data_IF_415381005593
#
_entry.id   IF_415381005593
#
_cell.length_a   1.000
_cell.length_b   1.000
_cell.length_c   1.000
_cell.angle_alpha   90.00
_cell.angle_beta   90.00
_cell.angle_gamma   90.00
#
_symmetry.space_group_name_H-M   'P 1'
#
loop_
_entity.id
_entity.type
_entity.pdbx_description
1 polymer ?
#
# COMPACT_ATOMS: atom_id res chain seq x y z
N UNK A 1 -24.81 2.37 -5.73
CA UNK A 1 -23.94 3.09 -5.33
C UNK A 1 -24.18 4.79 -5.94
N UNK A 2 -24.47 5.70 -5.20
CA UNK A 2 -24.99 7.14 -6.01
C UNK A 2 -24.93 7.48 -7.30
N UNK A 3 -23.51 6.73 -7.35
CA UNK A 3 -22.36 7.39 -8.73
C UNK A 3 -22.46 6.47 -9.54
N UNK A 4 -22.31 5.42 -9.56
CA UNK A 4 -22.02 4.17 -10.47
C UNK A 4 -23.20 2.82 -10.72
N UNK A 5 -24.44 3.14 -9.68
CA UNK A 5 -25.25 2.06 -9.80
C UNK A 5 -24.48 0.71 -9.21
N UNK A 6 -23.38 0.24 -8.93
CA UNK A 6 -22.54 -0.80 -8.14
C UNK A 6 -23.58 -1.07 -6.62
N UNK A 7 -24.34 -2.26 -6.72
CA UNK A 7 -24.89 -2.86 -5.71
C UNK A 7 -23.40 -3.47 -4.52
N UNK A 8 -22.69 -3.23 -4.42
CA UNK A 8 -21.52 -3.54 -3.68
C UNK A 8 -21.87 -2.79 -2.31
N UNK A 9 -20.75 -3.33 -1.10
CA UNK A 9 -21.02 -2.85 0.22
C UNK A 9 -21.04 -1.61 0.16
N UNK A 10 -22.09 -0.39 0.30
CA UNK A 10 -22.31 0.95 0.78
C UNK A 10 -21.59 1.25 1.69
N UNK A 11 -20.31 2.80 1.33
CA UNK A 11 -19.74 3.83 2.22
C UNK A 11 -20.63 4.81 2.20
N UNK A 12 -20.43 5.18 3.13
CA UNK A 12 -21.23 7.07 3.62
C UNK A 12 -19.98 7.51 4.36
N UNK A 13 -20.38 9.16 4.06
CA UNK A 13 -19.18 9.93 4.90
C UNK A 13 -20.13 10.90 5.51
N UNK A 14 -19.40 11.21 6.81
CA UNK A 14 -20.31 12.03 8.12
C UNK A 14 -20.23 13.75 7.76
N UNK A 15 -19.06 13.96 7.31
CA UNK A 15 -18.25 15.34 6.87
C UNK A 15 -18.98 16.08 5.84
N UNK A 16 -19.22 15.28 4.65
CA UNK A 16 -19.77 15.58 3.02
C UNK A 16 -21.31 15.73 3.34
N UNK A 17 -21.87 16.66 2.88
CA UNK A 17 -23.15 17.47 3.07
C UNK A 17 -23.68 16.41 1.88
N UNK A 18 -25.30 16.13 2.00
CA UNK A 18 -26.13 15.18 2.04
C UNK A 18 -25.84 13.96 2.19
N UNK A 19 -26.81 13.23 1.99
CA UNK A 19 -26.94 11.60 2.53
C UNK A 19 -26.69 10.88 1.16
N UNK A 20 -24.99 10.82 0.53
CA UNK A 20 -24.91 10.22 -0.10
C UNK A 20 -24.37 8.80 0.43
N UNK A 21 -24.29 7.68 -0.87
CA UNK A 21 -23.80 6.10 -0.49
C UNK A 21 -23.13 6.14 -1.65
N UNK A 22 -21.68 5.48 -1.21
CA UNK A 22 -20.81 5.04 -1.98
C UNK A 22 -20.56 3.67 -2.87
N UNK A 23 -20.09 3.25 -3.66
CA UNK A 23 -19.44 1.90 -3.59
C UNK A 23 -17.91 2.60 -2.97
N UNK A 24 -17.09 1.23 -2.68
CA UNK A 24 -15.45 1.69 -2.41
C UNK A 24 -14.73 2.45 -3.30
N UNK A 25 -14.59 2.49 -4.68
CA UNK A 25 -14.24 3.53 -5.65
C UNK A 25 -15.03 4.77 -6.16
N UNK A 26 -15.84 4.59 -5.74
CA UNK A 26 -16.51 6.21 -5.73
C UNK A 26 -16.39 7.06 -4.70
N UNK A 27 -16.40 6.36 -3.42
CA UNK A 27 -16.21 6.97 -2.03
C UNK A 27 -14.41 7.29 -1.99
N UNK A 28 -13.59 6.61 -2.48
CA UNK A 28 -12.23 7.26 -2.78
C UNK A 28 -12.04 8.38 -3.44
N UNK A 29 -12.65 8.40 -4.71
CA UNK A 29 -12.53 9.17 -5.83
C UNK A 29 -13.57 10.77 -5.67
N UNK A 30 -14.55 10.87 -4.58
CA UNK A 30 -15.10 11.88 -3.69
C UNK A 30 -14.35 12.35 -2.77
N UNK A 31 -13.24 11.65 -2.31
CA UNK A 31 -12.62 12.19 -1.12
C UNK A 31 -11.10 12.33 -0.79
N UNK A 32 -10.58 12.01 -2.41
CA UNK A 32 -8.63 12.21 -3.07
C UNK A 32 -8.93 13.91 -2.41
N UNK A 33 -9.45 14.71 -3.20
CA UNK A 33 -9.38 16.42 -1.71
C UNK A 33 -9.37 16.59 -0.72
N UNK A 34 -10.29 15.66 -0.06
CA UNK A 34 -10.78 15.64 1.49
C UNK A 34 -10.16 14.47 2.23
N UNK A 35 -9.15 14.00 1.85
CA UNK A 35 -8.76 12.72 3.10
C UNK A 35 -9.14 12.23 4.39
N UNK A 36 -9.19 13.35 4.77
CA UNK A 36 -9.56 13.47 6.83
C UNK A 36 -10.91 13.03 6.67
N UNK A 37 -11.73 13.30 5.91
CA UNK A 37 -12.94 13.02 6.02
C UNK A 37 -13.68 11.86 6.39
N UNK A 38 -14.50 11.61 7.77
CA UNK A 38 -14.79 10.70 8.53
C UNK A 38 -15.95 9.81 7.83
N UNK A 39 -15.20 8.59 6.96
CA UNK A 39 -16.13 7.46 6.72
C UNK A 39 -16.54 6.09 7.25
N UNK A 40 -17.84 5.38 6.79
CA UNK A 40 -18.34 4.23 7.51
C UNK A 40 -18.50 3.28 6.37
N UNK A 41 -18.38 2.01 6.68
CA UNK A 41 -19.06 1.10 5.69
C UNK A 41 -20.02 0.36 6.19
N UNK A 42 -20.79 -0.18 5.62
CA UNK A 42 -21.73 -1.64 5.85
C UNK A 42 -21.43 -2.43 6.62
N UNK A 43 -21.52 -3.13 7.27
CA UNK A 43 -21.16 -4.27 7.54
C UNK A 43 -22.00 -5.32 7.65
N UNK A 44 -23.09 -5.10 7.17
CA UNK A 44 -24.27 -6.07 7.08
C UNK A 44 -25.71 -5.66 8.04
N UNK A 45 -24.87 -5.01 9.42
CA UNK A 45 -26.05 -4.53 10.61
C UNK A 45 -25.70 -2.82 11.26
N UNK A 46 -24.86 -2.54 10.59
CA UNK A 46 -24.80 -0.75 11.39
C UNK A 46 -23.81 -0.46 10.23
N UNK A 47 -23.68 0.98 10.11
CA UNK A 47 -22.25 1.78 10.04
C UNK A 47 -21.32 1.75 11.08
N UNK A 48 -20.38 1.27 10.57
CA UNK A 48 -19.36 1.21 11.22
C UNK A 48 -17.96 2.12 11.02
N UNK A 49 -17.36 2.50 11.38
CA UNK A 49 -16.19 3.59 11.41
C UNK A 49 -14.85 2.94 10.51
N UNK A 50 -14.71 3.39 9.23
CA UNK A 50 -13.59 3.23 8.40
C UNK A 50 -13.14 4.28 8.20
N UNK A 51 -11.90 4.60 7.46
CA UNK A 51 -10.95 5.45 6.96
C UNK A 51 -10.70 5.00 5.33
N UNK A 52 -10.24 6.28 4.74
CA UNK A 52 -10.04 6.11 3.51
C UNK A 52 -8.13 5.47 3.05
N UNK A 53 -7.73 5.13 4.45
CA UNK A 53 -6.32 4.82 3.87
C UNK A 53 -6.45 2.84 4.08
N UNK A 54 -7.23 2.53 4.83
CA UNK A 54 -7.72 1.42 4.25
C UNK A 54 -8.33 0.85 2.82
N UNK A 55 -9.36 1.65 2.60
CA UNK A 55 -9.45 1.65 1.39
C UNK A 55 -8.72 1.90 -0.13
N UNK A 56 -7.40 2.08 0.47
CA UNK A 56 -6.42 2.75 -0.73
C UNK A 56 -6.40 4.02 -1.27
N UNK A 57 -6.64 4.72 -0.41
CA UNK A 57 -6.39 6.47 -0.70
C UNK A 57 -5.13 6.75 -0.47
N UNK A 58 -3.92 6.42 -1.10
CA UNK A 58 -2.96 7.04 -0.88
C UNK A 58 -2.61 8.87 -1.47
N UNK A 59 -2.17 9.38 0.00
CA UNK A 59 -1.67 10.82 -0.20
C UNK A 59 -0.46 10.77 -1.02
N UNK A 60 -0.34 11.34 -1.88
CA UNK A 60 1.46 11.66 -2.15
C UNK A 60 1.84 12.77 -1.48
N UNK A 61 2.18 13.38 -0.62
CA UNK A 61 2.81 14.06 0.27
C UNK A 61 4.09 14.79 -0.70
N UNK A 62 4.78 14.28 -1.52
CA UNK A 62 5.39 14.88 -2.74
C UNK A 62 4.69 16.01 -3.40
N UNK A 63 5.70 16.86 -3.27
CA UNK A 63 4.76 18.32 -4.06
C UNK A 63 4.72 17.38 -5.89
N UNK A 64 3.39 17.91 -6.36
CA UNK A 64 2.99 17.80 -7.69
C UNK A 64 4.35 17.56 -8.50
N UNK A 65 4.35 16.71 -9.43
CA UNK A 65 5.49 15.88 -10.07
C UNK A 65 5.93 16.77 -11.34
N UNK A 66 4.99 17.69 -11.52
CA UNK A 66 5.64 18.26 -13.05
C UNK A 66 6.18 19.34 -12.89
N UNK A 67 6.09 20.29 -11.88
CA UNK A 67 6.73 21.66 -11.89
C UNK A 67 6.74 22.11 -10.37
N UNK A 68 7.97 21.30 -9.52
CA UNK A 68 8.32 22.05 -8.18
C UNK A 68 9.59 22.38 -8.75
N UNK A 69 9.36 24.02 -8.65
CA UNK A 69 11.23 24.60 -8.62
C UNK A 69 11.95 24.46 -7.60
N UNK A 70 11.30 24.36 -6.72
CA UNK A 70 12.54 23.87 -5.78
C UNK A 70 13.23 22.55 -5.94
N UNK A 71 12.65 21.86 -6.85
CA UNK A 71 13.16 20.37 -6.76
C UNK A 71 14.20 20.21 -7.82
N UNK A 72 15.69 20.03 -7.71
CA UNK A 72 16.53 20.05 -8.56
C UNK A 72 15.60 18.52 -9.54
N UNK A 73 15.93 18.32 -10.67
CA UNK A 73 15.82 17.46 -11.90
C UNK A 73 16.36 16.19 -11.21
N UNK A 74 16.41 15.27 -10.70
CA UNK A 74 17.43 14.03 -10.25
C UNK A 74 17.36 12.88 -11.12
N UNK A 75 18.24 13.15 -12.20
CA UNK A 75 18.86 12.31 -13.06
C UNK A 75 19.68 11.50 -12.82
N UNK A 76 19.71 11.23 -11.28
CA UNK A 76 20.74 9.95 -11.10
C UNK A 76 20.24 8.72 -9.93
N UNK A 77 18.95 8.09 -10.28
CA UNK A 77 18.69 7.06 -9.64
C UNK A 77 19.24 5.78 -10.08
N UNK A 78 20.25 5.96 -10.92
CA UNK A 78 20.69 4.69 -11.51
C UNK A 78 22.49 4.48 -10.27
N UNK A 79 22.33 4.51 -9.06
CA UNK A 79 23.35 3.87 -8.28
C UNK A 79 22.53 3.48 -7.01
N UNK A 80 21.98 2.25 -7.01
CA UNK A 80 21.64 1.99 -5.98
C UNK A 80 21.30 -0.47 -6.72
N UNK A 81 22.98 -0.70 -6.93
CA UNK A 81 23.01 -1.85 -7.36
C UNK A 81 24.46 -1.64 -7.58
N UNK A 82 25.13 -1.94 -7.10
CA UNK A 82 26.72 -2.78 -7.17
C UNK A 82 26.66 -3.88 -5.90
N UNK A 83 26.84 -4.86 -6.64
CA UNK A 83 26.78 -6.66 -5.64
C UNK A 83 28.20 -6.76 -5.54
N UNK A 84 29.37 -6.04 -5.99
CA UNK A 84 30.77 -6.54 -5.96
C UNK A 84 31.49 -5.10 -4.90
N UNK A 85 31.54 -5.81 -3.91
CA UNK A 85 32.59 -6.05 -2.90
C UNK A 85 32.37 -6.16 -1.74
N UNK A 86 32.58 -7.31 -0.96
CA UNK A 86 33.60 -7.41 0.25
C UNK A 86 33.96 -8.92 0.76
N UNK A 87 35.30 -8.62 0.15
CA UNK A 87 35.92 -10.11 0.73
C UNK A 87 36.63 -10.24 1.98
N UNK A 88 36.88 -11.66 2.48
CA UNK A 88 37.11 -12.17 3.70
C UNK A 88 36.82 -11.72 4.92
N UNK A 89 36.33 -12.92 5.31
CA UNK A 89 36.78 -13.81 6.22
C UNK A 89 35.59 -15.04 7.07
N UNK A 90 35.91 -15.93 6.77
CA UNK A 90 36.20 -17.50 8.28
C UNK A 90 36.80 -18.62 7.64
N UNK A 91 38.08 -18.94 7.45
CA UNK A 91 38.55 -20.35 7.59
C UNK A 91 38.47 -20.99 8.83
N UNK A 92 37.55 -21.73 9.00
CA UNK A 92 37.76 -22.59 10.02
C UNK A 92 37.03 -24.13 9.78
N UNK A 93 38.17 -24.90 9.73
CA UNK A 93 38.22 -26.83 10.14
C UNK A 93 37.29 -27.64 8.87
N UNK A 94 37.77 -28.16 7.98
CA UNK A 94 37.91 -29.29 7.96
C UNK A 94 36.92 -30.75 8.39
N UNK A 95 36.75 -31.70 8.06
CA UNK A 95 36.54 -32.77 7.94
C UNK A 95 35.65 -33.57 8.94
N UNK A 96 34.36 -33.85 8.58
CA UNK A 96 34.13 -35.30 9.50
C UNK A 96 32.56 -35.56 7.90
N UNK A 97 33.92 -36.81 7.19
CA UNK A 97 33.03 -37.99 5.90
C UNK A 97 31.62 -38.64 6.86
N UNK A 98 30.31 -38.42 6.18
CA UNK A 98 29.38 -39.70 6.29
C UNK A 98 29.55 -40.91 5.39
N UNK A 99 30.02 -41.54 6.37
CA UNK A 99 30.08 -43.36 6.11
C UNK A 99 28.18 -43.68 5.32
N UNK A 100 28.77 -44.65 4.48
CA UNK A 100 27.37 -44.91 3.67
C UNK A 100 27.07 -46.28 4.98
N UNK A 101 25.12 -46.47 5.43
CA UNK A 101 25.12 -47.73 5.32
C UNK A 101 23.96 -47.41 4.85
N UNK A 102 23.27 -48.36 3.88
CA UNK A 102 21.71 -49.27 3.94
C UNK A 102 21.19 -49.57 4.69
N UNK A 103 19.45 -49.24 4.50
CA UNK A 103 18.89 -49.63 5.21
C UNK A 103 17.21 -49.36 5.44
N UNK A 104 16.25 -49.48 5.28
CA UNK A 104 15.16 -50.88 4.42
C UNK A 104 14.14 -49.75 4.21
N UNK A 105 13.06 -50.56 3.23
CA UNK A 105 11.41 -50.59 3.27
C UNK A 105 11.12 -52.25 3.38
#
# INVERSE_FOLDING_TARGET
CSNCQESSSPYRCRDCFGTNIWCRDCCVSAHIRVPFHRIQMWNGNYFERSDLLTQELIIDLAHYPDDCPSIPSNDETQMINDPDKSDDADEFADEFQPSQSSGST
#
